data_IF_297525216870
#
_entry.id   IF_297525216870
#
_cell.length_a   1.000
_cell.length_b   1.000
_cell.length_c   1.000
_cell.angle_alpha   90.00
_cell.angle_beta   90.00
_cell.angle_gamma   90.00
#
_symmetry.space_group_name_H-M   'P 1'
#
loop_
_entity.id
_entity.type
_entity.pdbx_description
1 polymer ?
#
# COMPACT_ATOMS: atom_id res chain seq x y z
N UNK A 1 4.46 -30.20 51.79
CA UNK A 1 3.25 -29.46 51.09
C UNK A 1 2.50 -28.49 51.44
N UNK A 2 3.01 -27.26 51.48
CA UNK A 2 2.19 -26.08 52.20
C UNK A 2 2.07 -25.46 50.85
N UNK A 3 0.35 -24.91 50.89
CA UNK A 3 -0.48 -24.30 50.06
C UNK A 3 0.43 -22.88 50.23
N UNK A 4 0.55 -22.30 48.70
CA UNK A 4 0.67 -20.96 48.66
C UNK A 4 -0.58 -19.99 48.28
N UNK A 5 -0.60 -19.49 49.86
CA UNK A 5 -1.50 -18.45 49.45
C UNK A 5 -2.26 -17.17 48.52
N UNK A 6 -3.17 -17.66 48.12
CA UNK A 6 -3.69 -16.62 46.38
C UNK A 6 -3.80 -15.48 46.66
N UNK A 7 -3.19 -14.76 48.05
CA UNK A 7 -3.76 -13.57 48.07
C UNK A 7 -2.57 -12.77 48.22
N UNK A 8 -0.93 -13.38 48.06
CA UNK A 8 0.49 -12.70 47.31
C UNK A 8 0.03 -11.86 46.21
N UNK A 9 -0.19 -12.80 45.82
CA UNK A 9 0.01 -12.99 44.28
C UNK A 9 -1.07 -11.74 43.45
N UNK A 10 -2.03 -11.07 44.21
CA UNK A 10 -3.11 -10.17 43.39
C UNK A 10 -2.35 -8.70 44.41
N UNK A 11 -1.59 -8.71 45.06
CA UNK A 11 -0.78 -7.76 45.29
C UNK A 11 0.27 -6.65 44.60
N UNK A 12 0.91 -7.89 43.71
CA UNK A 12 2.05 -7.73 43.07
C UNK A 12 1.71 -7.19 41.79
N UNK A 13 0.44 -7.65 41.18
CA UNK A 13 -0.12 -7.36 40.08
C UNK A 13 -0.76 -5.68 39.96
N UNK A 14 -1.30 -5.29 41.10
CA UNK A 14 -1.59 -3.99 40.92
C UNK A 14 -0.58 -2.85 40.95
N UNK A 15 0.29 -2.88 41.70
CA UNK A 15 2.13 -2.26 41.45
C UNK A 15 2.23 -2.04 40.08
N UNK A 16 2.24 -3.24 38.88
CA UNK A 16 3.15 -3.16 38.14
C UNK A 16 1.83 -2.80 37.02
N UNK A 17 0.72 -2.73 37.11
CA UNK A 17 -0.09 -1.74 36.22
C UNK A 17 -0.08 -0.40 36.38
N UNK A 18 -0.07 0.50 37.79
CA UNK A 18 0.28 1.41 38.25
C UNK A 18 0.94 2.44 37.04
N UNK A 19 2.38 1.61 36.95
CA UNK A 19 3.72 2.03 36.44
C UNK A 19 3.27 1.88 35.11
N UNK A 20 3.00 1.13 34.31
CA UNK A 20 2.89 0.94 33.00
C UNK A 20 1.71 1.68 32.35
N UNK A 21 0.78 2.34 33.20
CA UNK A 21 -0.11 3.29 33.17
C UNK A 21 0.52 4.92 32.86
N UNK A 22 1.44 5.29 33.74
CA UNK A 22 2.33 6.15 33.31
C UNK A 22 3.28 6.66 32.68
N UNK A 23 4.00 4.99 32.00
CA UNK A 23 4.69 5.13 31.06
C UNK A 23 4.19 5.60 29.75
N UNK A 24 2.60 5.19 29.51
CA UNK A 24 2.03 4.83 28.37
C UNK A 24 1.94 6.90 28.19
N UNK A 25 1.29 7.27 29.15
CA UNK A 25 1.12 8.88 28.94
C UNK A 25 2.41 9.33 28.34
N UNK A 26 3.53 9.37 29.11
CA UNK A 26 4.67 9.99 28.85
C UNK A 26 5.15 9.62 27.84
N UNK A 27 5.14 8.46 26.82
CA UNK A 27 5.43 7.89 25.73
C UNK A 27 4.58 8.40 24.40
N UNK A 28 2.91 8.62 24.83
CA UNK A 28 2.24 9.43 24.42
C UNK A 28 2.47 10.68 23.86
N UNK A 29 2.67 11.39 25.13
CA UNK A 29 3.44 12.89 25.03
C UNK A 29 4.67 12.88 23.87
N UNK A 30 5.30 12.38 24.32
CA UNK A 30 6.36 12.76 23.90
C UNK A 30 6.44 11.68 21.78
N UNK A 31 5.77 10.93 21.80
CA UNK A 31 5.38 10.72 20.36
C UNK A 31 4.41 11.98 19.50
N UNK A 32 3.65 12.98 20.13
CA UNK A 32 2.80 13.88 19.47
C UNK A 32 3.99 15.38 19.18
N UNK A 33 5.11 15.12 19.79
CA UNK A 33 5.78 16.26 19.63
C UNK A 33 7.15 15.93 18.73
N UNK A 34 7.27 14.71 18.46
CA UNK A 34 7.92 13.87 17.16
C UNK A 34 7.48 13.76 16.03
N UNK A 35 5.88 14.25 16.01
CA UNK A 35 5.48 13.46 14.38
C UNK A 35 5.24 14.88 13.66
N UNK A 36 5.22 16.42 14.62
CA UNK A 36 4.90 17.52 13.94
C UNK A 36 6.09 18.20 13.31
N UNK A 37 7.55 18.00 13.99
CA UNK A 37 8.65 18.09 13.63
C UNK A 37 9.02 16.91 12.27
N UNK A 38 8.40 16.01 12.06
CA UNK A 38 8.71 15.03 11.15
C UNK A 38 7.78 15.74 9.95
N UNK A 39 6.50 16.09 10.08
CA UNK A 39 6.01 15.95 9.18
C UNK A 39 6.05 17.54 8.40
N UNK A 40 6.46 18.66 8.92
CA UNK A 40 7.27 19.61 8.42
C UNK A 40 8.41 19.34 7.80
N UNK A 41 9.21 18.38 8.16
CA UNK A 41 10.59 18.28 7.71
C UNK A 41 9.84 17.31 5.82
N UNK A 42 8.78 16.58 5.60
CA UNK A 42 8.56 15.71 4.78
C UNK A 42 7.60 16.22 3.69
N UNK A 43 6.97 17.61 3.85
CA UNK A 43 6.40 18.68 3.56
C UNK A 43 7.52 19.01 2.16
N UNK A 44 8.79 19.25 2.88
CA UNK A 44 9.88 19.59 1.16
C UNK A 44 10.02 18.67 0.72
N UNK A 45 10.23 18.72 -0.31
CA UNK A 45 10.55 17.53 -0.76
C UNK A 45 11.97 17.17 -0.97
N UNK A 46 12.26 15.86 -1.02
CA UNK A 46 13.94 15.27 -1.21
C UNK A 46 14.61 15.64 0.30
N UNK A 47 14.08 16.00 0.98
CA UNK A 47 14.52 16.06 2.54
C UNK A 47 14.00 15.22 3.36
N UNK A 48 14.66 14.11 4.20
CA UNK A 48 14.35 12.90 4.41
C UNK A 48 14.66 13.27 6.62
N UNK A 49 13.93 13.90 6.63
CA UNK A 49 14.10 13.92 8.26
C UNK A 49 13.48 13.04 9.76
N UNK A 50 14.07 11.99 9.39
CA UNK A 50 13.75 11.10 10.53
C UNK A 50 14.42 11.46 11.89
N UNK A 51 13.64 11.14 13.02
CA UNK A 51 14.39 11.81 14.27
C UNK A 51 14.96 10.29 14.21
N UNK A 52 16.06 10.49 15.06
CA UNK A 52 17.31 9.26 16.06
C UNK A 52 16.51 8.06 16.35
N UNK A 53 15.01 8.79 16.72
CA UNK A 53 14.42 7.73 17.88
C UNK A 53 13.69 6.72 17.15
N UNK A 54 13.51 6.47 16.08
CA UNK A 54 13.26 5.51 14.59
C UNK A 54 14.43 4.55 14.48
N UNK A 55 14.25 3.41 14.67
CA UNK A 55 15.90 2.14 14.44
C UNK A 55 15.36 1.82 13.08
N UNK A 56 14.73 2.48 12.10
CA UNK A 56 14.32 2.70 10.76
C UNK A 56 15.76 3.12 10.32
N UNK A 57 16.26 1.86 9.10
CA UNK A 57 17.37 2.24 8.08
C UNK A 57 16.33 2.32 6.67
N UNK A 58 17.21 3.32 6.36
CA UNK A 58 16.91 3.31 4.60
C UNK A 58 17.91 2.72 3.65
N UNK A 59 17.15 1.78 3.25
CA UNK A 59 18.35 1.04 2.39
C UNK A 59 17.58 1.34 0.77
N UNK A 60 18.93 1.99 0.34
CA UNK A 60 18.27 2.55 -1.50
C UNK A 60 19.47 1.01 -2.43
N UNK A 61 20.43 0.74 -1.80
CA UNK A 61 20.69 -0.31 -2.65
C UNK A 61 20.31 -1.79 -3.16
N UNK A 62 20.31 -2.09 -4.75
CA UNK A 62 19.21 -3.18 -4.86
C UNK A 62 20.44 -4.31 -5.64
N UNK A 63 20.55 -5.77 -5.09
CA UNK A 63 21.20 -6.52 -5.81
C UNK A 63 21.06 -6.87 -7.70
N UNK A 64 19.80 -6.26 -7.93
CA UNK A 64 19.87 -6.69 -9.43
C UNK A 64 20.90 -5.42 -10.28
N UNK A 65 21.45 -5.81 -11.30
CA UNK A 65 22.13 -5.09 -12.09
C UNK A 65 21.76 -3.99 -12.36
N UNK A 66 22.48 -2.86 -12.25
CA UNK A 66 21.73 -1.25 -12.67
C UNK A 66 21.98 -1.25 -14.21
N UNK A 67 20.90 -0.90 -14.44
CA UNK A 67 20.13 -0.38 -16.04
C UNK A 67 20.99 0.63 -16.27
N UNK A 68 21.62 1.02 -17.51
CA UNK A 68 22.41 1.72 -18.94
C UNK A 68 21.73 2.79 -18.27
N UNK A 69 20.98 3.14 -18.28
CA UNK A 69 19.80 4.61 -18.28
C UNK A 69 19.19 4.53 -16.75
N UNK A 70 19.85 5.26 -15.84
CA UNK A 70 19.26 5.01 -14.60
C UNK A 70 17.86 5.94 -14.19
N UNK A 71 17.72 6.49 -15.39
CA UNK A 71 16.37 7.82 -15.27
C UNK A 71 16.80 8.84 -13.98
N UNK A 72 15.75 9.61 -13.58
CA UNK A 72 15.74 10.57 -12.39
C UNK A 72 14.63 10.67 -12.03
N UNK A 73 14.55 11.06 -10.84
CA UNK A 73 13.45 11.47 -9.93
C UNK A 73 13.30 12.60 -9.73
N UNK A 74 12.22 13.45 -9.90
CA UNK A 74 12.36 14.94 -9.70
C UNK A 74 10.59 15.19 -8.71
N UNK A 75 10.89 15.76 -7.78
CA UNK A 75 9.72 16.28 -6.88
C UNK A 75 8.63 17.16 -7.61
N UNK A 76 7.24 16.48 -6.50
CA UNK A 76 6.04 17.42 -7.88
C UNK A 76 5.32 17.95 -6.69
N UNK A 77 4.89 18.38 -6.71
CA UNK A 77 3.28 19.32 -5.64
C UNK A 77 3.04 18.48 -4.59
N UNK A 78 3.33 19.01 -3.51
CA UNK A 78 2.76 17.28 -2.12
C UNK A 78 1.56 17.73 -2.32
N UNK A 79 1.22 15.94 -1.63
CA UNK A 79 -0.28 16.07 -1.17
C UNK A 79 -0.64 17.11 -0.39
N UNK A 80 -1.92 17.54 -0.56
CA UNK A 80 -2.55 18.54 0.34
C UNK A 80 -2.66 18.35 1.91
N UNK A 81 -2.84 16.52 2.05
CA UNK A 81 -2.79 16.33 3.69
C UNK A 81 -1.91 14.94 3.37
N UNK A 82 -0.84 15.03 4.14
CA UNK A 82 -0.05 14.00 4.52
C UNK A 82 -1.47 12.63 4.44
N UNK A 83 -0.31 11.29 4.08
CA UNK A 83 -1.65 10.25 4.21
C UNK A 83 -0.20 9.32 4.10
N UNK A 84 -0.97 7.60 4.66
CA UNK A 84 0.18 6.70 4.33
C UNK A 84 -1.17 5.76 4.17
N UNK A 85 -0.53 4.16 3.73
CA UNK A 85 -1.39 3.11 3.59
C UNK A 85 -2.73 3.69 3.07
N UNK A 86 -2.49 4.29 1.42
CA UNK A 86 -3.26 4.14 0.86
C UNK A 86 -3.50 2.65 0.21
N UNK A 87 -2.91 2.12 0.13
CA UNK A 87 -2.96 0.63 -0.11
C UNK A 87 -2.37 1.10 -2.39
N UNK A 88 -3.13 1.52 -2.93
CA UNK A 88 -2.69 1.76 -4.19
C UNK A 88 -3.27 3.40 -4.57
N UNK A 89 -2.51 3.56 -5.74
CA UNK A 89 -3.20 4.55 -6.48
C UNK A 89 -3.49 3.91 -8.09
N UNK A 90 -4.49 4.80 -8.65
CA UNK A 90 -4.98 4.06 -9.92
C UNK A 90 -4.42 5.44 -10.75
N UNK A 91 -4.68 5.12 -12.44
CA UNK A 91 -4.28 6.04 -13.64
C UNK A 91 -5.71 6.00 -13.67
N UNK A 92 -6.05 7.63 -14.47
CA UNK A 92 -7.49 7.23 -15.53
C UNK A 92 -7.07 8.56 -16.08
N UNK A 93 -7.52 8.82 -17.54
CA UNK A 93 -7.55 10.49 -18.04
C UNK A 93 -6.36 11.08 -17.79
N UNK A 94 -5.16 10.96 -17.64
CA UNK A 94 -3.84 11.34 -17.42
C UNK A 94 -3.88 11.86 -15.86
N UNK A 95 -4.66 11.17 -15.11
CA UNK A 95 -4.87 11.68 -13.64
C UNK A 95 -4.77 10.74 -12.99
N UNK A 96 -3.79 11.02 -11.98
CA UNK A 96 -3.53 9.99 -10.80
C UNK A 96 -4.17 10.32 -9.51
N UNK A 97 -5.20 8.83 -9.44
CA UNK A 97 -6.37 8.85 -8.31
C UNK A 97 -5.86 8.03 -6.85
N UNK A 98 -6.37 9.02 -5.58
CA UNK A 98 -5.64 8.57 -4.63
C UNK A 98 -6.65 8.74 -3.40
N UNK A 99 -7.21 7.10 -2.98
CA UNK A 99 -8.42 7.13 -2.34
C UNK A 99 -8.01 6.49 -0.98
N UNK A 100 -8.57 6.91 0.39
CA UNK A 100 -8.39 6.35 1.38
C UNK A 100 -7.11 6.52 1.95
N UNK A 101 -6.42 5.63 3.17
CA UNK A 101 -5.40 5.46 4.10
C UNK A 101 -5.44 6.28 4.78
N UNK A 102 -4.49 6.30 5.68
CA UNK A 102 -4.11 6.80 7.29
C UNK A 102 -3.73 8.43 7.26
N UNK A 103 -4.55 9.42 7.67
CA UNK A 103 -4.54 11.01 8.34
C UNK A 103 -3.33 11.15 9.24
N UNK A 104 -3.37 12.01 9.42
CA UNK A 104 -2.41 12.36 10.77
C UNK A 104 -2.89 11.18 11.80
N UNK A 105 -2.40 10.47 13.26
CA UNK A 105 -2.63 9.96 14.18
C UNK A 105 -3.38 8.81 13.65
N UNK A 106 -2.67 8.19 12.42
CA UNK A 106 -3.40 6.98 12.14
C UNK A 106 -4.86 6.70 11.96
N UNK A 107 -5.99 8.20 11.58
CA UNK A 107 -7.56 8.19 11.57
C UNK A 107 -7.74 7.91 10.15
N UNK A 108 -8.28 6.67 10.11
CA UNK A 108 -8.88 6.30 8.60
C UNK A 108 -9.31 7.39 7.93
N UNK A 109 -9.00 7.29 6.89
CA UNK A 109 -9.62 8.92 6.09
C UNK A 109 -10.39 8.32 4.61
N UNK A 110 -11.53 9.40 4.36
CA UNK A 110 -12.65 8.72 3.64
C UNK A 110 -11.78 9.68 1.98
N UNK A 111 -11.00 10.51 2.01
CA UNK A 111 -9.91 11.62 1.12
C UNK A 111 -9.91 10.74 -0.24
N UNK A 112 -10.35 11.18 -1.37
CA UNK A 112 -10.28 10.51 -2.91
C UNK A 112 -9.64 11.94 -3.62
N UNK A 113 -8.28 11.81 -3.53
CA UNK A 113 -7.89 13.22 -4.29
C UNK A 113 -7.01 12.73 -5.96
N UNK A 114 -7.13 14.08 -6.37
CA UNK A 114 -6.85 13.87 -7.54
C UNK A 114 -5.74 14.41 -8.45
N UNK A 115 -3.99 14.17 -8.72
CA UNK A 115 -3.55 14.96 -9.42
C UNK A 115 -3.28 14.89 -10.39
N UNK A 116 -3.46 16.27 -10.92
CA UNK A 116 -3.20 16.58 -12.67
C UNK A 116 -1.68 17.27 -12.61
N UNK A 117 -1.24 16.18 -13.77
CA UNK A 117 0.08 16.55 -13.98
C UNK A 117 0.72 17.81 -14.50
N UNK A 118 -0.31 17.86 -15.62
CA UNK A 118 -0.40 19.31 -16.43
C UNK A 118 -0.19 20.60 -15.46
N UNK A 119 -0.29 20.20 -14.72
CA UNK A 119 -0.67 21.61 -13.68
C UNK A 119 0.22 21.37 -12.43
N UNK A 120 0.96 20.15 -12.24
CA UNK A 120 1.27 19.87 -10.65
C UNK A 120 0.20 20.55 -9.51
N UNK A 121 -0.87 19.89 -9.32
CA UNK A 121 -1.56 20.27 -8.48
C UNK A 121 -2.50 19.23 -8.32
N UNK A 122 -3.13 18.70 -6.89
CA UNK A 122 -4.22 18.16 -6.37
C UNK A 122 -5.12 18.70 -6.40
N UNK A 123 -6.17 18.10 -6.39
CA UNK A 123 -7.77 18.18 -6.36
C UNK A 123 -8.39 17.39 -5.39
N UNK A 124 -9.62 17.82 -5.10
CA UNK A 124 -10.09 16.67 -3.85
C UNK A 124 -11.19 16.16 -4.83
N UNK A 125 -12.04 15.42 -4.62
CA UNK A 125 -12.94 14.30 -5.70
C UNK A 125 -14.09 13.97 -4.72
N UNK A 126 -15.59 12.85 -5.06
CA UNK A 126 -16.15 12.40 -4.14
C UNK A 126 -15.69 11.63 -3.43
N UNK A 127 -15.67 11.67 -2.04
CA UNK A 127 -15.11 10.86 -0.41
C UNK A 127 -15.51 9.74 -0.69
N UNK A 128 -14.93 8.77 -0.23
CA UNK A 128 -15.47 7.31 0.26
C UNK A 128 -16.39 7.92 0.86
N UNK A 129 -17.66 7.06 0.94
CA UNK A 129 -18.55 6.92 2.08
C UNK A 129 -18.44 6.75 3.39
N UNK A 130 -17.21 5.77 3.77
CA UNK A 130 -16.37 5.48 5.20
C UNK A 130 -15.08 5.57 4.83
N UNK A 131 -14.41 6.20 5.26
CA UNK A 131 -12.64 6.28 5.98
C UNK A 131 -12.34 4.70 6.16
N UNK A 132 -11.63 4.67 5.41
CA UNK A 132 -10.64 3.44 5.57
C UNK A 132 -9.08 3.22 5.00
N UNK A 133 -8.52 2.21 5.32
CA UNK A 133 -7.27 2.43 5.03
C UNK A 133 -6.83 0.99 4.07
N UNK A 134 -5.70 0.52 3.06
CA UNK A 134 -5.67 -0.44 2.95
C UNK A 134 -6.34 -0.76 2.27
N UNK A 135 -7.16 0.15 1.51
CA UNK A 135 -8.28 -0.09 0.25
C UNK A 135 -8.10 -0.55 -0.92
N UNK A 136 -8.51 -1.64 -1.62
CA UNK A 136 -8.20 -2.24 -3.08
C UNK A 136 -8.64 -1.16 -4.11
N UNK A 137 -7.58 -0.48 -4.46
CA UNK A 137 -8.49 0.03 -6.09
C UNK A 137 -8.32 -0.09 -7.36
N UNK A 138 -9.39 0.14 -8.22
CA UNK A 138 -8.54 -0.54 -9.48
C UNK A 138 -10.11 0.61 -10.52
N UNK A 139 -9.64 0.87 -11.77
CA UNK A 139 -10.54 1.42 -12.91
C UNK A 139 -10.70 0.54 -13.85
N UNK A 140 -11.71 0.56 -14.09
CA UNK A 140 -12.64 -0.58 -15.45
C UNK A 140 -13.57 0.47 -16.27
N UNK A 141 -13.71 0.69 -17.51
CA UNK A 141 -14.42 1.43 -18.20
C UNK A 141 -15.09 2.81 -17.91
N UNK A 142 -13.89 3.89 -16.97
CA UNK A 142 -14.25 4.74 -16.64
C UNK A 142 -15.46 4.88 -15.15
N UNK A 143 -15.10 3.63 -14.48
CA UNK A 143 -15.43 3.15 -13.33
C UNK A 143 -14.41 2.74 -12.19
N UNK A 144 -13.96 4.10 -11.13
CA UNK A 144 -13.09 3.60 -10.12
C UNK A 144 -14.05 2.67 -9.07
N UNK A 145 -13.18 1.74 -9.07
CA UNK A 145 -13.78 0.75 -7.76
C UNK A 145 -12.73 0.86 -6.25
N UNK A 146 -13.66 0.63 -5.13
CA UNK A 146 -12.88 0.72 -4.18
C UNK A 146 -13.24 -0.84 -3.30
N UNK A 147 -12.41 -1.56 -2.95
CA UNK A 147 -12.66 -2.77 -2.81
C UNK A 147 -12.10 -3.12 -1.28
N UNK A 148 -13.22 -3.43 -0.19
CA UNK A 148 -12.66 -4.03 1.05
C UNK A 148 -11.68 -2.64 2.10
N UNK A 149 -10.73 -3.06 2.99
CA UNK A 149 -9.97 -2.49 3.05
C UNK A 149 -10.16 -2.72 5.03
N UNK A 150 -9.62 -2.05 5.60
CA UNK A 150 -9.57 -1.96 6.92
C UNK A 150 -10.16 -0.42 7.44
N UNK A 151 -10.82 -0.60 8.93
CA UNK A 151 -11.09 0.25 9.76
C UNK A 151 -10.46 0.36 11.08
N UNK A 152 -10.47 1.32 12.37
CA UNK A 152 -10.12 1.24 13.06
C UNK A 152 -8.57 0.96 13.12
N UNK A 153 -7.93 1.80 12.38
CA UNK A 153 -6.91 1.73 12.56
C UNK A 153 -6.19 0.61 12.17
N UNK A 154 -6.51 -0.03 10.93
CA UNK A 154 -5.61 -1.57 10.94
C UNK A 154 -6.07 -2.65 12.31
N UNK A 155 -7.53 -2.64 12.19
CA UNK A 155 -7.78 -3.48 13.49
C UNK A 155 -9.01 -4.55 13.05
N UNK A 156 -9.63 -3.76 12.14
CA UNK A 156 -11.02 -4.67 11.74
C UNK A 156 -10.88 -4.63 9.83
N UNK A 157 -10.96 -5.46 9.23
CA UNK A 157 -11.31 -6.24 8.06
C UNK A 157 -12.82 -5.79 7.71
N UNK A 158 -13.13 -4.87 6.77
CA UNK A 158 -14.55 -4.62 5.69
C UNK A 158 -14.81 -5.27 4.56
N UNK A 159 -15.76 -5.79 4.27
CA UNK A 159 -16.21 -6.33 3.56
C UNK A 159 -17.16 -5.39 2.35
N UNK A 160 -17.34 -4.06 2.63
CA UNK A 160 -18.08 -3.00 1.62
C UNK A 160 -17.08 -3.04 0.65
N UNK A 161 -17.90 -2.61 -0.28
CA UNK A 161 -17.25 -2.14 -1.77
C UNK A 161 -18.04 -1.11 -2.30
N UNK A 162 -17.08 -0.28 -2.87
CA UNK A 162 -18.05 0.94 -3.85
C UNK A 162 -17.58 1.33 -5.39
N UNK A 163 -18.22 1.73 -6.15
CA UNK A 163 -18.06 2.14 -7.40
C UNK A 163 -18.14 3.74 -7.62
N UNK A 164 -17.53 4.32 -8.48
CA UNK A 164 -17.42 5.80 -8.84
C UNK A 164 -17.81 6.03 -10.38
N UNK A 165 -18.39 6.24 -10.96
CA UNK A 165 -18.14 7.14 -12.31
C UNK A 165 -17.60 7.95 -12.36
N UNK A 166 -16.33 7.74 -12.72
CA UNK A 166 -15.47 8.83 -13.59
C UNK A 166 -15.69 10.21 -14.35
N UNK A 167 -16.41 9.44 -15.34
CA UNK A 167 -16.79 10.07 -16.40
C UNK A 167 -18.14 11.38 -16.05
N UNK A 168 -19.11 10.77 -15.54
CA UNK A 168 -20.07 11.49 -15.10
C UNK A 168 -20.00 12.62 -13.95
N UNK A 169 -19.25 11.64 -13.04
CA UNK A 169 -18.76 12.63 -11.52
C UNK A 169 -19.87 12.25 -10.83
N UNK A 170 -20.44 12.65 -9.63
CA UNK A 170 -20.85 12.42 -8.52
C UNK A 170 -20.55 11.69 -7.45
N UNK A 171 -21.13 10.47 -6.77
CA UNK A 171 -20.94 10.01 -5.66
C UNK A 171 -20.90 9.03 -5.69
N UNK A 172 -19.81 7.81 -4.93
CA UNK A 172 -19.74 6.52 -4.47
C UNK A 172 -21.31 5.95 -4.36
N UNK A 173 -21.71 4.47 -5.20
CA UNK A 173 -22.11 3.76 -5.10
C UNK A 173 -21.73 2.79 -4.46
N UNK A 174 -22.71 1.84 -3.78
CA UNK A 174 -21.91 0.46 -3.05
C UNK A 174 -22.63 -0.67 -4.09
N UNK A 175 -21.84 -1.86 -4.21
CA UNK A 175 -21.80 -2.27 -4.82
C UNK A 175 -21.71 -3.68 -4.16
N UNK A 176 -22.05 -5.11 -4.96
CA UNK A 176 -21.98 -6.57 -4.58
C UNK A 176 -20.75 -6.40 -3.15
N UNK A 177 -20.89 -6.56 -1.52
CA UNK A 177 -19.35 -6.38 -1.06
C UNK A 177 -18.89 -7.89 -1.26
N UNK A 178 -17.75 -7.59 -0.98
CA UNK A 178 -16.55 -9.54 -0.91
C UNK A 178 -17.70 -10.29 -0.13
N UNK A 179 -17.44 -11.64 -0.67
CA UNK A 179 -18.03 -12.51 0.10
C UNK A 179 -17.44 -12.54 2.05
N UNK A 180 -16.22 -12.09 2.09
CA UNK A 180 -15.56 -12.37 3.28
C UNK A 180 -14.76 -10.68 3.26
N UNK A 181 -15.00 -10.30 4.44
CA UNK A 181 -13.92 -9.12 4.86
C UNK A 181 -12.90 -9.59 4.80
N UNK A 182 -11.94 -8.35 4.05
CA UNK A 182 -10.23 -8.38 3.98
C UNK A 182 -10.21 -7.07 3.62
N UNK A 183 -8.89 -6.87 4.33
CA UNK A 183 -8.15 -5.57 3.73
C UNK A 183 -6.51 -5.75 3.47
N UNK A 184 -5.86 -4.78 2.71
CA UNK A 184 -5.02 -4.90 2.20
C UNK A 184 -5.01 -5.86 0.96
N UNK A 185 -5.98 -5.88 0.09
CA UNK A 185 -6.33 -6.80 -0.59
C UNK A 185 -5.98 -6.11 -2.57
N UNK A 186 -5.46 -6.48 -2.86
CA UNK A 186 -5.07 -6.15 -4.09
C UNK A 186 -5.93 -5.99 -5.33
N UNK A 187 -5.80 -4.82 -6.30
CA UNK A 187 -7.10 -4.99 -7.38
C UNK A 187 -6.94 -4.54 -8.52
N UNK A 188 -6.81 -5.24 -9.92
CA UNK A 188 -6.48 -4.65 -10.87
C UNK A 188 -7.74 -5.08 -12.03
N UNK A 189 -7.84 -4.43 -13.15
CA UNK A 189 -8.64 -4.85 -14.32
C UNK A 189 -8.32 -5.15 -15.05
N UNK A 190 -8.74 -6.19 -15.41
CA UNK A 190 -8.64 -7.06 -16.86
C UNK A 190 -9.50 -7.91 -17.59
N UNK A 191 -9.74 -8.34 -18.57
CA UNK A 191 -11.05 -8.88 -19.01
C UNK A 191 -11.93 -8.64 -19.00
N UNK A 192 -12.46 -6.73 -18.50
CA UNK A 192 -13.83 -6.69 -18.47
C UNK A 192 -14.32 -6.72 -16.79
N UNK A 193 -13.35 -7.27 -16.16
CA UNK A 193 -13.44 -7.98 -15.10
C UNK A 193 -12.38 -6.83 -13.88
N UNK A 194 -12.82 -6.62 -12.67
CA UNK A 194 -12.10 -6.20 -11.81
C UNK A 194 -11.78 -7.71 -10.45
N UNK A 195 -10.95 -8.21 -10.51
CA UNK A 195 -9.79 -8.71 -9.69
C UNK A 195 -9.65 -8.32 -8.52
N UNK A 196 -9.45 -9.22 -7.17
CA UNK A 196 -9.39 -8.61 -6.10
C UNK A 196 -8.42 -10.36 -5.28
N UNK A 197 -7.77 -9.82 -5.19
CA UNK A 197 -6.28 -11.01 -5.16
C UNK A 197 -5.20 -11.02 -4.19
N UNK A 198 -5.05 -11.99 -3.42
CA UNK A 198 -4.34 -11.89 -1.62
C UNK A 198 -5.45 -11.03 -0.56
N UNK A 199 -4.58 -10.24 -0.06
CA UNK A 199 -4.73 -9.74 1.07
C UNK A 199 -4.39 -10.02 2.35
N UNK A 200 -5.04 -9.26 3.50
CA UNK A 200 -5.36 -9.90 4.76
C UNK A 200 -6.29 -10.10 5.83
N UNK A 201 -6.95 -10.70 6.55
CA UNK A 201 -7.83 -10.83 7.42
C UNK A 201 -7.11 -10.69 8.90
N UNK A 202 -7.58 -10.80 10.03
CA UNK A 202 -7.78 -10.71 11.77
C UNK A 202 -7.63 -9.01 12.02
N UNK A 203 -8.00 -9.21 13.73
CA UNK A 203 -8.07 -7.89 13.90
C UNK A 203 -6.75 -7.21 14.99
N UNK A 204 -6.22 -8.43 15.01
CA UNK A 204 -4.86 -7.79 16.15
C UNK A 204 -3.41 -8.14 15.00
N UNK A 205 -2.60 -6.96 15.60
CA UNK A 205 -0.86 -7.93 15.01
C UNK A 205 -0.78 -9.37 14.87
N UNK A 206 -0.93 -10.43 15.92
CA UNK A 206 -0.93 -11.46 16.31
C UNK A 206 -2.02 -12.24 15.44
N UNK A 207 -3.10 -11.33 15.07
CA UNK A 207 -4.33 -12.41 14.34
C UNK A 207 -4.03 -12.14 12.66
N UNK A 208 -3.60 -11.05 12.40
CA UNK A 208 -3.16 -10.78 11.08
C UNK A 208 -2.81 -12.05 10.65
N UNK A 209 -3.07 -12.20 9.27
CA UNK A 209 -3.26 -13.62 8.54
C UNK A 209 -3.55 -13.19 6.85
N UNK A 210 -2.49 -13.47 6.29
CA UNK A 210 -2.69 -13.30 4.69
C UNK A 210 -3.42 -14.25 3.91
N UNK A 211 -4.46 -13.97 2.88
CA UNK A 211 -5.23 -14.93 2.32
C UNK A 211 -4.41 -14.95 1.14
N UNK A 212 -4.67 -16.26 0.67
CA UNK A 212 -4.75 -16.56 -0.71
C UNK A 212 -5.73 -16.62 -1.90
N UNK A 213 -6.85 -15.98 -1.40
CA UNK A 213 -8.24 -15.20 -2.35
C UNK A 213 -7.83 -14.82 -3.21
N UNK A 214 -8.36 -14.93 -4.32
CA UNK A 214 -8.57 -14.77 -5.20
C UNK A 214 -10.05 -14.55 -6.16
N UNK A 215 -10.76 -13.41 -6.07
CA UNK A 215 -12.10 -13.06 -7.00
C UNK A 215 -12.34 -12.22 -8.24
N UNK A 216 -13.29 -12.34 -8.89
CA UNK A 216 -12.94 -11.59 -10.05
C UNK A 216 -14.22 -10.94 -9.59
N UNK A 217 -15.02 -9.86 -10.09
CA UNK A 217 -16.34 -8.97 -10.33
C UNK A 217 -16.51 -8.83 -11.45
N UNK A 218 -17.67 -9.38 -11.26
CA UNK A 218 -18.79 -8.74 -12.67
C UNK A 218 -19.25 -7.72 -12.51
N UNK A 219 -19.40 -6.26 -13.26
CA UNK A 219 -19.98 -5.41 -12.98
C UNK A 219 -21.23 -5.49 -13.52
N UNK A 220 -21.20 -6.19 -14.73
CA UNK A 220 -22.98 -6.60 -15.48
C UNK A 220 -23.69 -6.85 -14.53
N UNK A 221 -23.20 -8.28 -13.55
CA UNK A 221 -24.11 -9.05 -12.61
C UNK A 221 -23.94 -8.68 -11.38
N UNK A 222 -23.06 -7.51 -10.98
CA UNK A 222 -23.04 -7.11 -9.89
C UNK A 222 -22.70 -8.01 -8.62
N UNK A 223 -21.59 -9.23 -9.10
CA UNK A 223 -21.50 -10.33 -8.65
C UNK A 223 -19.68 -10.63 -8.67
N UNK A 224 -19.40 -11.29 -7.69
CA UNK A 224 -18.47 -12.19 -7.15
C UNK A 224 -18.29 -13.77 -7.96
N UNK A 225 -17.43 -13.70 -7.86
CA UNK A 225 -16.65 -15.50 -8.95
C UNK A 225 -14.98 -15.58 -7.75
N UNK A 226 -15.10 -16.80 -7.10
CA UNK A 226 -13.88 -17.57 -7.04
C UNK A 226 -12.97 -17.89 -8.29
N UNK A 227 -11.68 -17.50 -7.94
CA UNK A 227 -10.95 -17.83 -9.45
C UNK A 227 -9.61 -18.93 -8.38
N UNK A 228 -9.34 -19.64 -9.65
CA UNK A 228 -7.68 -20.28 -8.74
C UNK A 228 -7.15 -19.08 -7.96
N UNK A 229 -6.89 -20.05 -6.60
CA UNK A 229 -6.31 -19.47 -5.54
C UNK A 229 -4.50 -18.99 -6.01
N UNK A 230 -4.65 -17.82 -5.33
CA UNK A 230 -2.65 -17.75 -5.36
C UNK A 230 -2.14 -18.73 -4.99
N UNK A 231 -0.85 -18.83 -5.13
CA UNK A 231 0.09 -20.46 -4.91
C UNK A 231 0.25 -20.23 -3.37
N UNK A 232 0.25 -18.88 -2.64
CA UNK A 232 0.84 -18.64 -1.30
C UNK A 232 -0.10 -17.11 -1.09
N UNK A 233 -0.56 -17.10 0.27
CA UNK A 233 -1.15 -15.99 0.63
C UNK A 233 -0.44 -15.09 0.74
N UNK A 234 -0.85 -14.07 0.22
CA UNK A 234 0.27 -12.88 0.89
C UNK A 234 -0.61 -11.47 0.80
N UNK A 235 -0.53 -10.01 1.15
CA UNK A 235 -0.74 -8.79 1.63
C UNK A 235 -0.46 -7.77 1.21
N UNK A 236 -0.31 -6.66 0.93
CA UNK A 236 1.04 -5.48 0.37
C UNK A 236 1.36 -5.57 -0.91
N UNK A 237 1.41 -6.47 -1.88
CA UNK A 237 1.57 -7.06 -3.17
C UNK A 237 1.67 -5.76 -3.85
N UNK A 238 2.45 -5.80 -5.14
CA UNK A 238 2.33 -5.02 -6.04
C UNK A 238 1.50 -5.55 -7.25
N UNK A 239 0.68 -4.96 -7.63
CA UNK A 239 -0.49 -5.87 -8.77
C UNK A 239 -0.80 -5.39 -9.65
N UNK A 240 -0.69 -5.50 -11.16
CA UNK A 240 -1.09 -4.80 -12.26
C UNK A 240 -1.58 -6.20 -13.27
N UNK A 241 -2.04 -5.76 -14.42
CA UNK A 241 -2.09 -5.82 -15.48
C UNK A 241 -1.41 -5.82 -16.77
N UNK A 242 -0.62 -6.57 -16.93
CA UNK A 242 0.10 -6.34 -18.66
C UNK A 242 -0.06 -7.08 -19.65
N UNK A 243 -0.80 -7.18 -21.08
CA UNK A 243 -1.06 -7.83 -21.92
C UNK A 243 -2.56 -8.49 -21.21
N UNK A 244 -2.44 -10.14 -21.69
CA UNK A 244 -3.46 -10.88 -20.84
C UNK A 244 -3.42 -11.20 -19.24
N UNK A 245 -2.10 -11.10 -18.72
CA UNK A 245 -1.70 -11.26 -17.40
C UNK A 245 -1.95 -10.40 -16.44
N UNK A 246 -2.44 -10.89 -15.11
CA UNK A 246 -2.31 -10.25 -13.92
C UNK A 246 -0.85 -10.36 -13.41
N UNK A 247 0.27 -10.10 -12.78
CA UNK A 247 1.28 -9.87 -12.18
C UNK A 247 1.13 -9.47 -10.76
N UNK A 248 1.41 -10.20 -9.89
CA UNK A 248 1.69 -10.15 -8.06
C UNK A 248 3.24 -10.02 -7.68
N UNK A 249 3.66 -9.30 -6.98
CA UNK A 249 5.22 -8.91 -7.17
C UNK A 249 5.18 -8.78 -5.46
N UNK A 250 6.13 -9.55 -4.65
CA UNK A 250 6.43 -9.44 -3.53
C UNK A 250 5.40 -9.12 -2.17
N UNK A 251 5.12 -8.25 -1.48
CA UNK A 251 4.24 -8.92 -0.61
C UNK A 251 4.61 -9.21 0.44
N UNK A 252 4.30 -9.47 1.86
CA UNK A 252 4.47 -10.25 3.02
C UNK A 252 3.64 -11.62 3.14
N UNK A 253 3.76 -12.11 3.88
CA UNK A 253 2.72 -13.47 4.76
C UNK A 253 2.99 -12.92 6.22
N UNK A 254 1.61 -12.51 6.42
CA UNK A 254 1.10 -12.29 8.08
C UNK A 254 1.92 -11.21 8.87
N UNK A 255 2.80 -10.90 8.27
CA UNK A 255 3.48 -9.53 9.11
C UNK A 255 5.01 -9.21 8.28
N UNK A 256 5.23 -8.06 8.62
CA UNK A 256 6.39 -7.09 7.47
C UNK A 256 7.51 -8.14 8.45
N UNK A 257 7.46 -9.15 9.32
CA UNK A 257 8.43 -9.77 9.38
C UNK A 257 9.27 -10.86 8.64
N UNK A 258 8.12 -11.15 7.66
CA UNK A 258 7.99 -11.94 6.73
C UNK A 258 7.53 -12.20 5.42
N UNK A 259 8.36 -11.31 4.87
CA UNK A 259 8.97 -10.36 3.46
C UNK A 259 8.69 -11.31 2.31
N UNK A 260 8.17 -11.37 0.94
CA UNK A 260 8.10 -12.45 0.19
C UNK A 260 8.69 -10.97 -1.15
N UNK A 261 9.63 -12.38 -1.76
CA UNK A 261 9.86 -11.51 -3.12
C UNK A 261 9.40 -12.75 -4.51
N UNK A 262 8.29 -12.92 -4.11
CA UNK A 262 7.65 -14.19 -4.81
C UNK A 262 6.97 -12.88 -6.44
N UNK A 263 7.38 -13.41 -7.34
CA UNK A 263 6.52 -12.78 -8.41
C UNK A 263 5.75 -13.64 -8.90
N UNK A 264 4.56 -13.93 -9.39
CA UNK A 264 3.32 -14.77 -9.51
C UNK A 264 2.62 -14.13 -10.84
N UNK A 265 2.10 -14.53 -12.13
CA UNK A 265 1.04 -14.34 -12.93
C UNK A 265 0.26 -15.40 -13.26
N UNK A 266 -1.01 -14.54 -13.04
CA UNK A 266 -1.89 -15.21 -13.23
C UNK A 266 -2.43 -14.70 -14.61
N UNK A 267 -2.84 -16.46 -15.56
CA UNK A 267 -3.73 -15.97 -16.48
C UNK A 267 -5.10 -16.40 -16.76
N UNK A 268 -5.93 -15.30 -16.76
CA UNK A 268 -7.55 -15.78 -16.91
C UNK A 268 -8.12 -16.71 -17.54
N UNK A 269 -7.51 -16.60 -18.78
CA UNK A 269 -8.26 -17.60 -19.99
C UNK A 269 -8.05 -19.16 -19.25
N UNK A 270 -7.01 -19.21 -18.80
CA UNK A 270 -6.42 -20.28 -17.69
C UNK A 270 -6.95 -20.83 -16.73
N UNK A 271 -7.19 -19.83 -15.95
CA UNK A 271 -7.59 -19.66 -14.90
C UNK A 271 -6.66 -20.30 -13.46
N UNK A 272 -5.16 -19.85 -13.80
CA UNK A 272 -4.00 -20.75 -13.58
C UNK A 272 -2.76 -19.74 -13.19
N UNK A 273 -2.00 -20.07 -12.32
CA UNK A 273 -0.86 -19.67 -11.89
C UNK A 273 0.58 -19.88 -12.60
N UNK A 274 1.14 -18.53 -12.56
CA UNK A 274 2.89 -19.36 -12.86
C UNK A 274 3.62 -18.52 -12.06
N UNK A 275 4.81 -19.19 -11.73
CA UNK A 275 5.79 -18.08 -11.05
C UNK A 275 6.67 -17.70 -12.09
N UNK A 276 7.14 -16.64 -11.91
CA UNK A 276 8.21 -15.47 -13.08
C UNK A 276 9.48 -15.61 -11.77
N UNK A 277 10.38 -14.72 -12.60
CA UNK A 277 11.92 -14.29 -11.95
C UNK A 277 11.68 -13.75 -10.63
N UNK A 278 12.18 -13.79 -9.24
CA UNK A 278 11.21 -13.51 -8.00
C UNK A 278 11.90 -12.07 -8.21
N UNK A 279 11.64 -10.86 -7.26
CA UNK A 279 11.56 -9.46 -7.07
C UNK A 279 13.16 -9.51 -6.46
N UNK A 280 14.35 -8.76 -7.09
CA UNK A 280 15.45 -9.04 -6.26
C UNK A 280 15.83 -8.43 -4.80
N UNK A 281 14.67 -8.03 -4.45
CA UNK A 281 14.85 -7.33 -3.21
C UNK A 281 13.55 -7.67 -2.30
N UNK A 282 13.02 -8.69 -1.23
CA UNK A 282 12.21 -8.77 -0.37
C UNK A 282 11.41 -7.78 0.31
N UNK A 283 10.40 -7.27 -0.08
CA UNK A 283 9.51 -6.11 0.52
C UNK A 283 8.21 -5.97 0.30
N UNK A 284 7.46 -5.54 0.95
CA UNK A 284 5.74 -5.08 1.05
C UNK A 284 5.18 -3.65 1.41
N UNK A 285 4.48 -3.47 0.72
CA UNK A 285 3.92 -2.09 0.61
C UNK A 285 4.69 -0.43 0.12
N UNK A 286 5.12 -1.59 -1.08
CA UNK A 286 5.48 -0.61 -2.09
C UNK A 286 4.46 -0.47 -3.68
N UNK A 287 5.20 0.49 -3.96
CA UNK A 287 4.31 0.72 -5.39
C UNK A 287 4.76 0.17 -6.70
N UNK A 288 3.80 -0.27 -7.43
CA UNK A 288 4.13 -0.89 -8.78
C UNK A 288 3.53 -0.10 -10.03
N UNK A 289 4.11 -0.11 -11.05
CA UNK A 289 3.56 0.60 -12.56
C UNK A 289 4.26 0.08 -13.74
N UNK A 290 3.32 0.00 -15.00
CA UNK A 290 3.83 -0.36 -15.94
C UNK A 290 4.74 1.07 -16.71
N UNK A 291 5.60 1.17 -16.66
CA UNK A 291 6.60 2.46 -17.93
C UNK A 291 6.94 2.05 -18.47
N UNK A 292 6.70 2.40 -19.86
CA UNK A 292 7.35 2.25 -21.22
C UNK A 292 8.16 0.50 -21.55
N UNK A 293 7.28 -0.10 -21.03
CA UNK A 293 7.03 -1.87 -20.98
C UNK A 293 7.59 -2.72 -20.45
N UNK A 294 8.27 -1.96 -19.36
CA UNK A 294 9.35 -2.98 -17.83
C UNK A 294 7.68 -2.63 -16.55
N UNK A 295 7.78 -3.16 -15.76
CA UNK A 295 7.24 -3.22 -14.35
C UNK A 295 8.05 -2.58 -13.50
N UNK A 296 8.48 -1.23 -13.07
CA UNK A 296 8.66 -1.02 -11.78
C UNK A 296 8.46 -0.96 -10.78
N UNK A 297 9.15 -1.12 -9.79
CA UNK A 297 8.86 -1.47 -8.38
C UNK A 297 9.18 -0.74 -7.18
N UNK A 298 8.87 0.03 -6.45
CA UNK A 298 9.24 1.32 -5.99
C UNK A 298 9.08 1.73 -4.39
N UNK A 299 10.03 1.54 -4.00
CA UNK A 299 9.79 1.60 -1.69
C UNK A 299 9.79 0.47 -1.33
N UNK A 300 8.48 0.82 -0.55
CA UNK A 300 8.11 -0.31 0.32
C UNK A 300 8.77 -0.35 2.04
N UNK A 301 8.11 -1.26 2.69
CA UNK A 301 8.90 -2.07 4.09
C UNK A 301 9.25 -3.12 4.22
N UNK A 302 10.34 -3.83 5.75
CA UNK A 302 10.79 -4.37 6.25
C UNK A 302 11.01 -4.52 7.46
N UNK A 303 11.22 -5.53 8.70
CA UNK A 303 11.42 -5.18 9.68
C UNK A 303 12.64 -4.09 9.85
N UNK A 304 12.59 -2.86 10.69
CA UNK A 304 13.34 -1.91 11.17
C UNK A 304 14.09 -1.36 9.64
N UNK A 305 13.27 -1.61 8.17
CA UNK A 305 13.76 -0.89 7.11
C UNK A 305 12.38 -0.40 6.16
N UNK A 306 13.00 0.76 5.86
CA UNK A 306 12.14 1.48 4.49
C UNK A 306 13.09 1.27 3.36
N UNK A 307 12.32 0.75 2.03
CA UNK A 307 12.80 1.01 0.81
C UNK A 307 13.07 1.95 0.11
N UNK A 308 13.89 2.64 -0.29
CA UNK A 308 14.06 3.60 -1.74
C UNK A 308 14.68 2.97 -3.35
N UNK A 309 14.48 1.75 -3.15
CA UNK A 309 14.99 0.98 -3.76
C UNK A 309 14.13 0.96 -5.47
N UNK A 310 14.35 1.11 -6.59
CA UNK A 310 13.87 1.19 -7.76
C UNK A 310 13.97 0.11 -8.36
N UNK A 311 13.20 -0.94 -8.52
CA UNK A 311 13.56 -2.31 -9.26
C UNK A 311 12.52 -2.43 -10.70
N UNK A 312 12.94 -2.86 -11.87
CA UNK A 312 11.74 -2.88 -12.84
C UNK A 312 12.20 -4.16 -13.46
N UNK A 313 10.69 -4.83 -13.84
CA UNK A 313 11.10 -6.29 -14.51
C UNK A 313 10.57 -6.04 -15.82
N UNK A 314 11.12 -6.86 -17.09
CA UNK A 314 10.87 -6.79 -18.18
C UNK A 314 10.37 -7.89 -18.63
N UNK A 315 9.19 -7.86 -18.95
CA UNK A 315 8.41 -9.04 -18.94
C UNK A 315 8.76 -9.92 -20.26
N UNK A 316 9.29 -9.20 -20.96
CA UNK A 316 9.69 -9.87 -22.14
C UNK A 316 11.37 -10.79 -22.23
N UNK A 317 11.76 -10.59 -21.25
CA UNK A 317 13.22 -11.25 -21.26
C UNK A 317 13.14 -11.81 -19.72
N UNK A 318 12.53 -11.59 -18.96
CA UNK A 318 12.11 -12.66 -17.36
C UNK A 318 13.48 -12.01 -16.80
N UNK A 319 14.39 -10.70 -16.68
CA UNK A 319 15.05 -10.13 -15.98
C UNK A 319 14.73 -8.90 -14.82
N UNK A 320 14.99 -8.32 -13.86
CA UNK A 320 15.18 -7.31 -13.42
C UNK A 320 16.42 -6.33 -13.37
N UNK A 321 16.57 -5.09 -13.53
CA UNK A 321 17.13 -3.92 -13.41
C UNK A 321 17.20 -3.34 -12.61
N UNK A 322 17.85 -2.39 -11.55
CA UNK A 322 17.94 -1.48 -10.47
C UNK A 322 17.90 -0.02 -11.69
N UNK A 323 17.16 1.14 -11.02
CA UNK A 323 17.00 2.30 -11.40
C UNK A 323 17.29 3.20 -10.41
N UNK A 324 18.12 4.30 -10.71
CA UNK A 324 17.86 5.14 -9.16
C UNK A 324 16.97 5.09 -8.59
N UNK A 325 17.09 5.18 -6.98
CA UNK A 325 16.29 5.25 -5.94
C UNK A 325 15.63 6.30 -5.80
N UNK A 326 14.50 6.10 -5.04
CA UNK A 326 13.53 6.96 -4.78
C UNK A 326 14.51 8.28 -3.46
N UNK A 327 14.33 9.65 -3.82
CA UNK A 327 14.75 10.61 -3.29
C UNK A 327 14.42 10.35 -1.98
N UNK A 328 12.96 10.06 -1.41
CA UNK A 328 12.64 9.29 0.21
C UNK A 328 11.97 8.38 -0.09
N UNK A 329 13.32 7.08 0.62
CA UNK A 329 12.63 6.03 1.09
C UNK A 329 10.86 6.17 1.64
N UNK A 330 10.28 5.05 1.11
CA UNK A 330 8.58 5.14 1.78
C UNK A 330 8.13 3.54 1.20
N UNK A 331 6.70 3.63 2.30
CA UNK A 331 6.19 2.26 2.21
C UNK A 331 4.27 3.24 2.85
N UNK A 332 3.62 1.98 2.11
CA UNK A 332 2.07 2.27 2.00
C UNK A 332 1.89 3.43 1.77
N UNK A 333 2.47 3.77 0.24
CA UNK A 333 2.16 4.59 -0.77
C UNK A 333 1.38 4.96 -1.68
N UNK A 334 0.86 5.50 -2.54
CA UNK A 334 0.41 5.22 -3.86
C UNK A 334 1.50 5.63 -4.64
N UNK A 335 1.07 4.51 -6.17
CA UNK A 335 1.67 4.81 -7.19
C UNK A 335 1.28 4.47 -8.60
N UNK A 336 1.12 5.86 -9.10
CA UNK A 336 0.58 5.41 -10.86
C UNK A 336 1.39 6.07 -11.66
N UNK A 337 1.31 5.45 -13.55
CA UNK A 337 1.86 5.74 -14.32
C UNK A 337 0.96 7.17 -15.08
N UNK A 338 1.26 8.02 -14.80
CA UNK A 338 0.52 8.82 -15.49
C UNK A 338 1.50 9.93 -16.19
N UNK A 339 1.37 10.63 -17.82
CA UNK A 339 1.50 10.89 -18.82
C UNK A 339 2.93 10.18 -18.82
N UNK A 340 4.12 10.89 -19.03
CA UNK A 340 5.33 10.01 -19.20
C UNK A 340 6.50 9.87 -17.99
N UNK A 341 5.58 9.49 -16.79
CA UNK A 341 6.59 9.56 -15.82
C UNK A 341 5.66 8.25 -14.66
N UNK A 342 6.57 7.54 -13.60
CA UNK A 342 6.23 6.95 -12.44
C UNK A 342 5.50 7.73 -11.40
N UNK A 343 4.61 7.96 -10.88
CA UNK A 343 4.27 8.73 -10.06
C UNK A 343 4.20 8.34 -8.62
N UNK A 344 4.74 8.64 -7.66
CA UNK A 344 4.48 8.37 -6.21
C UNK A 344 4.06 9.20 -4.85
N UNK A 345 3.34 8.71 -4.74
CA UNK A 345 2.76 9.84 -3.91
C UNK A 345 2.05 9.55 -2.09
N UNK A 346 2.11 10.20 -1.28
CA UNK A 346 2.20 9.65 0.35
C UNK A 346 3.43 8.88 0.99
N UNK A 347 3.06 7.97 1.63
CA UNK A 347 3.65 6.96 2.73
C UNK A 347 4.29 7.46 3.98
N UNK A 348 4.56 6.21 4.37
CA UNK A 348 5.47 6.69 5.57
C UNK A 348 6.99 6.55 5.36
N UNK A 349 7.76 6.88 6.04
CA UNK A 349 9.19 7.50 5.73
C UNK A 349 10.23 6.08 6.76
N UNK A 350 8.75 5.82 8.37
CA UNK A 350 9.25 5.06 8.77
C UNK A 350 8.73 3.78 9.02
N UNK A 351 9.25 2.52 9.14
CA UNK A 351 8.72 1.34 9.10
C UNK A 351 7.20 1.52 10.17
N UNK A 352 5.72 0.84 9.51
CA UNK A 352 4.70 0.93 9.94
C UNK A 352 3.71 1.81 9.87
N UNK A 353 2.88 2.00 10.31
CA UNK A 353 1.65 3.35 10.10
C UNK A 353 1.74 4.16 10.51
N UNK A 354 3.04 4.50 11.41
CA UNK A 354 2.47 5.72 12.68
C UNK A 354 2.61 7.48 11.73
N UNK A 355 3.61 7.30 10.90
CA UNK A 355 3.94 8.43 9.98
C UNK A 355 3.58 8.06 8.83
N UNK A 356 3.00 9.38 8.32
CA UNK A 356 2.26 10.03 7.17
C UNK A 356 2.95 11.07 6.37
N UNK A 357 3.13 11.20 5.30
CA UNK A 357 3.63 12.13 4.36
C UNK A 357 3.10 12.71 3.23
N UNK A 358 3.49 13.79 3.07
CA UNK A 358 2.72 14.74 1.98
C UNK A 358 3.74 13.83 1.15
N UNK A 359 4.75 13.62 0.65
CA UNK A 359 5.71 13.90 -0.64
C UNK A 359 5.17 13.10 -1.54
N UNK A 360 5.50 13.95 -2.97
CA UNK A 360 4.89 13.48 -4.23
C UNK A 360 6.27 13.56 -5.06
N UNK A 361 6.74 12.05 -5.39
CA UNK A 361 7.67 12.82 -6.51
C UNK A 361 7.06 11.55 -7.84
N UNK A 362 7.85 12.10 -8.84
CA UNK A 362 8.03 11.38 -10.15
C UNK A 362 9.27 10.63 -10.72
N UNK A 363 9.55 9.67 -11.06
CA UNK A 363 10.58 9.08 -11.90
C UNK A 363 10.32 9.18 -13.28
N UNK A 364 11.23 9.57 -14.62
CA UNK A 364 11.75 9.09 -15.85
C UNK A 364 12.46 8.62 -16.00
N UNK A 365 12.46 8.16 -17.07
CA UNK A 365 13.76 7.42 -18.25
C UNK A 365 14.21 8.80 -18.74
N UNK A 366 13.59 10.44 -19.01
CA UNK A 366 14.33 10.97 -20.00
C UNK A 366 13.30 11.12 -21.58
#
# INVERSE_FOLDING_TARGET
>A
MAALDRRTFLAGAAGVIATAHGGRAVAQQAGHAHHGGLYESLKEPGRIGIPQAASTQHVFDSPAPKAANQGRWVAKAPLPLPRSEMAWAVAHADRMHLVGGYGEQRVDRPYHQVYDPTRDQWTDAAALPKGANHVGVAVLDDVLYAIGGFVEQNRKPHNECFALDLKSGGNWRGIAPLPRACGAVACVAIGGRVHAIGGAIGDTFETKKSVDWHLAYDPKADKWEERAAMPLGRDHTGTLAVGDVIHVIGGRVDSFLTNSNLHHIYDPAKDAWQARRPLPTARSGHGAGLYRGKIFVMGGEGYERVYGQNEAYDPATDQWEAYAPMLTPRHGLGAAVVGDAVHVAGGGPIMGGAVQSAVHEAFTLG
#
